data_IF_025279277738
#
_entry.id   IF_025279277738
#
_cell.length_a   1.000
_cell.length_b   1.000
_cell.length_c   1.000
_cell.angle_alpha   90.00
_cell.angle_beta   90.00
_cell.angle_gamma   90.00
#
_symmetry.space_group_name_H-M   'P 1'
#
loop_
_entity.id
_entity.type
_entity.pdbx_description
1 polymer ?
#
# COMPACT_ATOMS: atom_id res chain seq x y z
N UNK A 1 -23.83 5.30 8.25
CA UNK A 1 -22.46 4.68 7.99
C UNK A 1 -20.88 5.91 8.25
N UNK A 2 -21.14 7.34 7.91
CA UNK A 2 -20.59 8.10 8.15
C UNK A 2 -20.02 7.83 10.07
N UNK A 3 -20.99 8.33 10.85
CA UNK A 3 -21.23 8.23 11.95
C UNK A 3 -20.18 6.72 13.03
N UNK A 4 -20.41 5.72 11.97
CA UNK A 4 -20.11 4.29 12.64
C UNK A 4 -18.41 4.00 12.13
N UNK A 5 -17.92 4.79 11.11
CA UNK A 5 -16.39 5.08 11.02
C UNK A 5 -15.98 5.84 11.75
N UNK A 6 -16.30 6.99 12.56
CA UNK A 6 -15.70 8.17 13.26
C UNK A 6 -15.30 7.21 14.80
N UNK A 7 -16.94 6.52 14.95
CA UNK A 7 -16.28 5.81 16.12
C UNK A 7 -15.57 5.13 16.52
N UNK A 8 -15.83 3.65 15.27
CA UNK A 8 -14.66 2.78 14.91
C UNK A 8 -13.14 3.55 15.23
N UNK A 9 -12.95 4.86 14.16
CA UNK A 9 -11.76 5.53 14.80
C UNK A 9 -11.73 6.34 15.67
N UNK A 10 -12.38 6.44 16.34
CA UNK A 10 -12.11 6.99 17.84
C UNK A 10 -11.74 5.89 18.89
N UNK A 11 -12.64 4.91 18.83
CA UNK A 11 -11.99 3.31 19.52
C UNK A 11 -10.62 3.14 18.78
N UNK A 12 -10.14 2.84 18.21
CA UNK A 12 -8.99 2.57 17.51
C UNK A 12 -7.79 3.21 18.27
N UNK A 13 -7.94 4.75 18.21
CA UNK A 13 -7.07 5.56 18.54
C UNK A 13 -7.01 5.62 19.69
N UNK A 14 -8.27 5.40 20.70
CA UNK A 14 -8.25 5.06 22.38
C UNK A 14 -7.76 3.96 22.64
N UNK A 15 -7.87 2.84 22.35
CA UNK A 15 -7.38 1.06 22.33
C UNK A 15 -5.74 1.62 22.18
N UNK A 16 -5.06 2.35 21.49
CA UNK A 16 -3.68 2.49 21.16
C UNK A 16 -3.06 3.48 22.16
N UNK A 17 -2.32 2.99 22.90
CA UNK A 17 -1.48 3.51 24.21
C UNK A 17 -0.64 4.53 23.54
N UNK A 18 -0.19 3.98 22.77
CA UNK A 18 0.97 4.91 21.64
C UNK A 18 0.77 4.98 20.11
N UNK A 19 0.31 5.62 19.81
CA UNK A 19 0.10 5.61 18.39
C UNK A 19 1.35 5.45 18.07
N UNK A 20 2.35 6.29 18.35
CA UNK A 20 3.81 6.14 17.85
C UNK A 20 4.70 4.65 17.68
N UNK A 21 4.59 3.93 18.24
CA UNK A 21 5.05 2.39 19.04
C UNK A 21 3.98 1.29 17.74
N UNK A 22 2.69 1.76 17.60
CA UNK A 22 1.96 1.01 16.73
C UNK A 22 2.40 1.81 14.58
N UNK A 23 2.36 2.61 14.55
CA UNK A 23 3.11 3.08 13.44
C UNK A 23 4.30 2.80 13.56
N UNK A 24 5.16 2.51 14.49
CA UNK A 24 6.49 2.54 14.10
C UNK A 24 6.18 0.95 13.62
N UNK A 25 5.89 0.18 14.11
CA UNK A 25 5.85 -1.49 14.16
C UNK A 25 5.34 -1.81 12.53
N UNK A 26 3.92 -0.90 11.97
CA UNK A 26 3.33 -0.72 10.51
C UNK A 26 4.50 -0.50 9.83
N UNK A 27 5.35 0.44 10.10
CA UNK A 27 6.56 0.90 9.27
C UNK A 27 7.02 -0.36 9.34
N UNK A 28 8.17 -0.63 10.14
CA UNK A 28 8.70 -1.91 10.37
C UNK A 28 8.30 -3.13 9.39
N UNK A 29 7.04 -3.02 9.88
CA UNK A 29 6.61 -4.45 8.78
C UNK A 29 6.55 -3.91 7.26
N UNK A 30 6.49 -2.75 6.65
CA UNK A 30 6.44 -2.75 5.63
C UNK A 30 7.59 -2.23 5.34
N UNK A 31 8.71 -1.91 5.99
CA UNK A 31 10.02 -1.61 5.16
C UNK A 31 10.34 -2.89 5.25
N UNK A 32 10.37 -3.83 6.43
CA UNK A 32 10.94 -5.75 5.94
C UNK A 32 10.28 -6.27 5.09
N UNK A 33 8.94 -6.22 4.22
CA UNK A 33 8.14 -6.34 2.77
C UNK A 33 9.17 -5.38 2.10
N UNK A 34 9.53 -4.49 2.00
CA UNK A 34 10.49 -3.61 1.36
C UNK A 34 11.80 -4.77 1.03
N UNK A 35 12.61 -4.55 2.09
CA UNK A 35 13.76 -5.45 2.13
C UNK A 35 13.75 -6.82 1.96
N UNK A 36 12.67 -7.33 1.89
CA UNK A 36 12.41 -8.82 1.37
C UNK A 36 12.70 -8.52 -0.40
N UNK A 37 12.34 -7.68 -1.05
CA UNK A 37 12.92 -7.24 -2.74
C UNK A 37 13.97 -7.23 -2.55
N UNK A 38 15.02 -6.70 -1.47
CA UNK A 38 16.40 -6.47 -1.28
C UNK A 38 17.33 -7.99 -1.78
N UNK A 39 16.77 -9.00 -0.98
CA UNK A 39 17.56 -10.29 -1.61
C UNK A 39 17.22 -10.23 -2.88
N UNK A 40 16.64 -9.65 -4.03
CA UNK A 40 16.55 -9.94 -5.18
C UNK A 40 17.95 -8.52 -6.06
N UNK A 41 18.35 -7.73 -4.77
CA UNK A 41 19.65 -6.61 -5.44
C UNK A 41 18.71 -5.57 -5.44
N UNK A 42 17.81 -5.15 -5.50
CA UNK A 42 17.21 -3.75 -5.14
C UNK A 42 17.16 -2.71 -4.03
N UNK A 43 17.78 -1.54 -4.09
CA UNK A 43 17.61 -0.75 -3.53
C UNK A 43 16.41 -0.64 -2.66
N UNK A 44 15.97 0.13 -1.04
CA UNK A 44 15.02 0.13 -0.57
C UNK A 44 13.97 1.20 -1.41
N UNK A 45 14.80 2.46 -2.18
CA UNK A 45 14.04 3.23 -2.54
C UNK A 45 13.42 2.69 -4.01
N UNK A 46 14.20 2.05 -4.68
CA UNK A 46 13.81 0.97 -6.02
C UNK A 46 13.01 -0.27 -5.54
N UNK A 47 12.65 -0.63 -4.67
CA UNK A 47 11.53 -1.55 -4.26
C UNK A 47 10.31 -1.07 -3.98
N UNK A 48 10.16 0.43 -3.35
CA UNK A 48 8.97 1.50 -2.77
C UNK A 48 8.57 2.14 -4.53
N UNK A 49 9.56 2.21 -5.32
CA UNK A 49 8.78 2.31 -6.97
C UNK A 49 8.16 2.04 -7.18
N UNK A 50 8.60 0.48 -7.15
CA UNK A 50 8.16 -0.69 -8.41
C UNK A 50 7.35 -0.86 -7.72
N UNK A 51 6.94 -1.09 -6.37
CA UNK A 51 5.49 -1.66 -5.49
C UNK A 51 4.45 -0.41 -5.68
N UNK A 52 4.59 0.53 -5.33
CA UNK A 52 3.84 1.84 -4.68
C UNK A 52 3.66 2.29 -6.14
N UNK A 53 4.59 2.39 -7.53
CA UNK A 53 3.89 2.81 -8.55
C UNK A 53 3.84 1.87 -9.90
N UNK A 54 5.25 1.38 -10.01
CA UNK A 54 5.19 0.63 -11.50
C UNK A 54 3.96 -0.35 -11.26
N UNK A 55 3.63 -1.30 -10.30
CA UNK A 55 3.04 -2.03 -10.39
C UNK A 55 1.58 -1.57 -10.29
N UNK A 56 0.93 -0.50 -9.28
CA UNK A 56 -0.26 -0.04 -10.09
C UNK A 56 -0.09 0.72 -11.28
N UNK A 57 0.76 0.96 -12.21
CA UNK A 57 0.22 1.59 -12.93
C UNK A 57 0.61 0.93 -13.82
N UNK A 58 0.87 -0.58 -14.01
CA UNK A 58 1.00 -1.59 -15.08
C UNK A 58 -0.40 -1.89 -14.86
N UNK A 59 -0.99 -2.59 -13.86
CA UNK A 59 -2.25 -2.78 -13.71
C UNK A 59 -2.97 -1.92 -14.29
N UNK A 60 -3.39 -0.60 -14.40
CA UNK A 60 -4.10 0.86 -15.05
C UNK A 60 -3.54 0.85 -16.32
N UNK A 61 -2.61 0.60 -16.89
CA UNK A 61 -2.42 -0.09 -18.24
C UNK A 61 -2.67 -1.10 -19.16
N UNK A 62 -2.86 -2.12 -18.32
CA UNK A 62 -3.46 -3.33 -18.72
C UNK A 62 -4.81 -3.44 -18.67
N UNK A 63 -5.74 -2.40 -17.88
CA UNK A 63 -7.33 -2.58 -17.77
C UNK A 63 -7.47 -1.26 -18.83
N UNK A 64 -6.83 -0.26 -19.65
CA UNK A 64 -6.90 0.45 -20.10
C UNK A 64 -7.07 0.32 -21.95
N UNK A 65 -5.86 -1.19 -21.73
CA UNK A 65 -5.37 -1.87 -23.21
C UNK A 65 -6.64 -2.91 -23.27
N UNK A 66 -6.90 -3.70 -22.14
CA UNK A 66 -8.28 -4.71 -22.31
C UNK A 66 -9.72 -3.73 -22.85
N UNK A 67 -9.77 -2.78 -21.97
CA UNK A 67 -10.88 -1.95 -22.61
C UNK A 67 -10.89 -1.23 -23.92
N UNK A 68 -9.89 -0.47 -23.94
CA UNK A 68 -10.07 0.06 -25.84
C UNK A 68 -9.84 -1.13 -26.35
N UNK A 69 -9.13 -2.14 -26.25
CA UNK A 69 -9.78 -3.69 -26.94
C UNK A 69 -10.90 -4.02 -27.46
N UNK A 70 -11.88 -4.14 -26.06
CA UNK A 70 -13.21 -4.33 -25.98
C UNK A 70 -13.88 -3.44 -26.40
N UNK A 71 -13.56 -1.98 -26.81
CA UNK A 71 -14.76 -0.59 -27.19
C UNK A 71 -14.15 -0.90 -28.81
N UNK A 72 -13.06 -1.44 -29.18
CA UNK A 72 -12.63 -2.18 -30.81
C UNK A 72 -13.34 -2.85 -31.21
N UNK A 73 -13.96 -3.93 -30.64
CA UNK A 73 -14.50 -4.94 -31.39
C UNK A 73 -16.26 -5.04 -31.05
#
# INVERSE_FOLDING_TARGET
MLIGFIIFQLFVVFVIPDFEKFATTLFEGSVNFLNSFSQVGLNYVQASVVICVIIPTAILAALMYWNKKITRN
#
